data_IF_955875213759
#
_entry.id   IF_955875213759
#
_cell.length_a   1.000
_cell.length_b   1.000
_cell.length_c   1.000
_cell.angle_alpha   90.00
_cell.angle_beta   90.00
_cell.angle_gamma   90.00
#
_symmetry.space_group_name_H-M   'P 1'
#
loop_
_entity.id
_entity.type
_entity.pdbx_description
1 polymer ?
#
# COMPACT_ATOMS: atom_id res chain seq x y z
N UNK A 1 -1.76 -15.64 -36.41
CA UNK A 1 -0.18 -15.86 -35.31
C UNK A 1 0.50 -14.77 -35.41
N UNK A 2 -0.97 -13.41 -35.08
CA UNK A 2 0.16 -12.13 -34.71
C UNK A 2 0.05 -11.97 -32.84
N UNK A 3 -0.82 -12.51 -32.41
CA UNK A 3 -1.15 -12.80 -30.63
C UNK A 3 0.45 -12.81 -29.90
N UNK A 4 1.39 -13.57 -30.56
CA UNK A 4 1.90 -13.77 -29.80
C UNK A 4 3.08 -12.94 -29.12
N UNK A 5 3.14 -12.10 -29.97
CA UNK A 5 4.27 -10.95 -29.90
C UNK A 5 4.05 -10.25 -28.92
N UNK A 6 2.69 -9.63 -28.62
CA UNK A 6 2.89 -8.42 -27.50
C UNK A 6 2.48 -9.56 -26.16
N UNK A 7 2.22 -10.68 -26.29
CA UNK A 7 2.28 -11.51 -24.95
C UNK A 7 4.11 -12.47 -24.37
N UNK A 8 4.49 -12.18 -25.40
CA UNK A 8 5.85 -12.76 -25.39
C UNK A 8 6.72 -11.07 -25.12
N UNK A 9 6.42 -10.02 -25.34
CA UNK A 9 7.26 -8.59 -25.14
C UNK A 9 6.25 -8.16 -23.01
N UNK A 10 5.46 -8.82 -22.78
CA UNK A 10 4.78 -8.86 -21.45
C UNK A 10 5.38 -9.34 -20.56
N UNK A 11 5.73 -10.80 -21.35
CA UNK A 11 6.40 -11.73 -20.40
C UNK A 11 7.71 -11.44 -20.09
N UNK A 12 8.59 -10.74 -21.25
CA UNK A 12 9.70 -10.30 -20.89
C UNK A 12 9.92 -9.37 -20.31
N UNK A 13 8.94 -8.63 -20.36
CA UNK A 13 8.80 -7.27 -19.11
C UNK A 13 8.92 -7.87 -17.74
N UNK A 14 7.15 -8.48 -17.33
CA UNK A 14 7.30 -9.49 -15.86
C UNK A 14 8.39 -10.33 -15.73
N UNK A 15 9.61 -10.89 -16.71
CA UNK A 15 10.66 -11.65 -16.18
C UNK A 15 11.40 -10.87 -15.63
N UNK A 16 11.75 -9.88 -16.38
CA UNK A 16 12.91 -8.47 -16.37
C UNK A 16 12.78 -8.20 -14.91
N UNK A 17 11.48 -7.55 -14.61
CA UNK A 17 11.30 -7.02 -13.48
C UNK A 17 11.17 -8.28 -11.75
N UNK A 18 10.86 -9.80 -11.90
CA UNK A 18 10.83 -10.70 -11.26
C UNK A 18 12.23 -11.12 -11.28
N UNK A 19 13.04 -10.97 -12.04
CA UNK A 19 14.78 -10.75 -11.75
C UNK A 19 15.33 -9.89 -10.89
N UNK A 20 14.54 -8.43 -11.41
CA UNK A 20 15.41 -7.18 -10.86
C UNK A 20 14.61 -7.35 -9.15
N UNK A 21 13.51 -7.66 -8.91
CA UNK A 21 12.85 -8.18 -7.50
C UNK A 21 13.69 -9.41 -6.89
N UNK A 22 13.99 -10.54 -7.59
CA UNK A 22 15.27 -11.14 -6.67
C UNK A 22 16.55 -10.37 -6.51
N UNK A 23 17.00 -10.05 -7.79
CA UNK A 23 18.35 -9.17 -7.06
C UNK A 23 18.50 -7.92 -6.67
N UNK A 24 17.65 -7.27 -6.36
CA UNK A 24 17.34 -5.59 -5.69
C UNK A 24 16.46 -6.07 -4.69
N UNK A 25 16.08 -6.38 -4.07
CA UNK A 25 14.34 -6.24 -3.64
C UNK A 25 14.02 -5.38 -2.91
N UNK A 26 14.76 -4.79 -2.31
CA UNK A 26 14.46 -3.01 -1.59
C UNK A 26 14.10 -2.24 -2.38
N UNK A 27 15.22 -2.02 -3.84
CA UNK A 27 15.52 -0.73 -4.63
C UNK A 27 13.98 -0.87 -5.60
N UNK A 28 13.70 -1.93 -5.57
CA UNK A 28 12.62 -2.53 -6.89
C UNK A 28 11.02 -2.23 -6.09
N UNK A 29 11.13 -2.72 -5.19
CA UNK A 29 9.77 -2.82 -4.41
C UNK A 29 9.90 -1.62 -4.30
N UNK A 30 10.30 -0.66 -3.55
CA UNK A 30 10.64 1.15 -3.43
C UNK A 30 10.28 1.61 -4.47
N UNK A 31 10.67 1.64 -5.44
CA UNK A 31 10.35 2.18 -6.72
C UNK A 31 9.01 2.03 -7.24
N UNK A 32 8.64 0.52 -6.95
CA UNK A 32 7.35 0.00 -7.51
C UNK A 32 6.04 0.54 -6.86
N UNK A 33 6.46 0.73 -5.29
CA UNK A 33 5.22 1.42 -4.27
C UNK A 33 5.09 3.02 -4.32
N UNK A 34 6.92 3.76 -4.79
CA UNK A 34 6.49 5.13 -5.26
C UNK A 34 5.71 5.09 -5.98
N UNK A 35 5.39 4.39 -7.45
CA UNK A 35 5.04 4.49 -9.05
C UNK A 35 3.20 4.26 -8.18
N UNK A 36 3.44 3.49 -7.63
CA UNK A 36 1.85 2.21 -7.60
C UNK A 36 0.86 4.11 -6.68
N UNK A 37 1.62 4.06 -5.47
CA UNK A 37 0.87 5.26 -4.78
C UNK A 37 0.55 6.55 -5.37
N UNK A 38 1.53 7.00 -5.95
CA UNK A 38 1.36 8.41 -7.01
C UNK A 38 0.20 8.19 -7.76
N UNK A 39 0.36 6.81 -8.67
CA UNK A 39 -0.89 6.00 -9.55
C UNK A 39 -2.69 6.44 -8.83
N UNK A 40 -2.25 5.74 -7.88
CA UNK A 40 -3.91 5.54 -6.95
C UNK A 40 -3.94 7.04 -6.87
N UNK A 41 -3.31 7.58 -5.98
CA UNK A 41 -3.72 8.86 -5.64
C UNK A 41 -4.29 9.91 -6.93
N UNK A 42 -3.65 10.20 -8.27
CA UNK A 42 -3.81 11.06 -9.64
C UNK A 42 -4.95 10.33 -9.32
N UNK A 43 -5.27 8.96 -9.54
CA UNK A 43 -6.32 8.38 -10.11
C UNK A 43 -7.53 8.62 -9.81
N UNK A 44 -7.63 8.70 -8.23
CA UNK A 44 -8.84 8.99 -7.38
C UNK A 44 -9.15 10.23 -8.05
N UNK A 45 -7.90 11.47 -7.38
CA UNK A 45 -7.93 12.67 -7.33
C UNK A 45 -9.06 13.29 -9.01
N UNK A 46 -8.59 12.64 -10.25
CA UNK A 46 -9.23 12.50 -11.61
C UNK A 46 -10.37 11.97 -11.35
N UNK A 47 -11.17 10.78 -10.72
CA UNK A 47 -12.10 10.09 -10.76
C UNK A 47 -13.36 11.20 -9.48
N UNK A 48 -12.74 11.88 -8.61
CA UNK A 48 -13.37 12.89 -7.76
C UNK A 48 -13.69 13.86 -8.33
N UNK A 49 -13.23 14.49 -9.53
CA UNK A 49 -13.35 15.68 -10.53
C UNK A 49 -12.75 16.75 -10.04
N UNK A 50 -11.59 16.31 -9.17
CA UNK A 50 -10.74 17.73 -9.08
C UNK A 50 -10.11 18.88 -10.48
N UNK A 51 -10.34 19.51 -10.40
CA UNK A 51 -10.37 20.56 -11.34
C UNK A 51 -8.72 20.53 -11.12
N UNK A 52 -7.88 20.59 -10.67
CA UNK A 52 -6.15 20.70 -10.52
C UNK A 52 -6.02 19.71 -8.82
N UNK A 53 -4.50 18.95 -9.77
CA UNK A 53 -4.40 17.72 -9.09
C UNK A 53 -3.51 18.40 -7.78
N UNK A 54 -4.06 18.16 -6.83
CA UNK A 54 -3.13 18.43 -5.72
C UNK A 54 -1.91 17.52 -5.26
N UNK A 55 -0.58 18.22 -6.14
CA UNK A 55 1.00 17.85 -6.47
C UNK A 55 1.16 17.54 -4.73
N UNK A 56 0.86 18.35 -3.69
CA UNK A 56 1.36 17.97 -2.35
C UNK A 56 1.26 16.80 -2.70
N UNK A 57 -0.04 16.25 -1.98
CA UNK A 57 -0.66 14.64 -1.94
C UNK A 57 -0.05 13.74 -2.75
N UNK A 58 0.56 13.92 -4.27
CA UNK A 58 1.01 13.37 -5.31
C UNK A 58 2.29 12.57 -4.64
N UNK A 59 3.19 13.70 -4.37
CA UNK A 59 4.63 13.90 -4.14
C UNK A 59 4.46 13.05 -2.45
N UNK A 60 3.55 13.38 -1.48
CA UNK A 60 3.51 12.95 -0.27
C UNK A 60 3.48 11.48 -0.47
N UNK A 61 2.28 10.99 -1.25
CA UNK A 61 1.88 9.47 -1.79
C UNK A 61 3.51 8.49 -2.18
N UNK A 62 4.18 9.30 -3.32
CA UNK A 62 5.17 8.95 -4.21
C UNK A 62 6.37 8.65 -2.96
N UNK A 63 6.83 9.89 -1.90
CA UNK A 63 8.18 9.75 -0.86
C UNK A 63 7.25 8.37 -0.02
N UNK A 64 5.89 8.57 0.36
CA UNK A 64 5.85 7.42 1.74
C UNK A 64 6.07 6.00 0.96
N UNK A 65 5.94 5.96 -0.49
CA UNK A 65 5.93 4.51 -1.08
C UNK A 65 7.55 4.10 -1.55
N UNK A 66 7.95 5.42 -1.43
CA UNK A 66 9.38 5.13 -1.79
C UNK A 66 10.26 4.86 -0.66
N UNK A 67 9.93 5.51 0.75
CA UNK A 67 10.73 5.51 1.79
C UNK A 67 10.22 4.34 2.90
N UNK A 68 8.93 3.81 2.85
CA UNK A 68 8.14 3.37 3.52
C UNK A 68 7.27 1.88 2.93
N UNK A 69 7.04 2.38 1.47
CA UNK A 69 6.30 1.28 1.17
C UNK A 69 6.83 0.31 0.76
N UNK A 70 7.95 0.22 0.69
CA UNK A 70 8.77 -0.83 -0.15
C UNK A 70 9.82 -1.54 1.25
N UNK A 71 10.78 -0.46 1.76
CA UNK A 71 11.57 -1.13 2.68
C UNK A 71 11.26 -1.39 4.32
N UNK A 72 9.84 -0.80 4.91
CA UNK A 72 9.50 -1.20 6.47
C UNK A 72 8.81 -2.31 6.22
N UNK A 73 8.09 -2.89 5.51
CA UNK A 73 7.56 -4.33 5.11
C UNK A 73 8.93 -5.37 4.73
N UNK A 74 9.52 -4.90 3.84
CA UNK A 74 10.43 -6.22 3.54
C UNK A 74 11.40 -6.54 4.92
N UNK A 75 11.74 -5.41 5.73
CA UNK A 75 12.55 -5.94 7.03
C UNK A 75 11.69 -6.52 8.12
N UNK A 76 10.33 -5.72 7.78
CA UNK A 76 9.44 -6.82 9.01
C UNK A 76 9.35 -8.01 8.65
N UNK A 77 9.10 -8.43 7.45
CA UNK A 77 8.98 -10.14 6.88
C UNK A 77 10.11 -10.49 7.00
N UNK A 78 11.23 -10.17 6.70
CA UNK A 78 12.58 -10.30 6.96
C UNK A 78 12.68 -11.15 8.47
N UNK A 79 12.28 -10.04 9.14
CA UNK A 79 12.52 -10.25 10.80
C UNK A 79 11.61 -11.83 11.07
N UNK A 80 10.59 -11.52 10.86
CA UNK A 80 9.33 -12.56 11.08
C UNK A 80 9.76 -13.67 10.57
N UNK A 81 10.07 -13.83 9.66
CA UNK A 81 10.88 -15.33 8.91
C UNK A 81 12.04 -15.16 9.61
N UNK A 82 13.27 -15.02 10.17
CA UNK A 82 14.07 -15.21 11.03
C UNK A 82 13.52 -15.73 12.46
N UNK A 83 12.84 -15.26 12.77
CA UNK A 83 12.33 -15.05 14.38
C UNK A 83 11.60 -16.37 14.96
N UNK A 84 10.33 -16.96 13.42
CA UNK A 84 9.70 -17.51 13.41
C UNK A 84 9.98 -18.12 11.90
N UNK A 85 10.87 -19.55 12.00
CA UNK A 85 10.61 -20.50 10.74
C UNK A 85 9.29 -21.52 10.34
N UNK A 86 9.50 -21.22 9.14
CA UNK A 86 7.86 -22.55 9.15
C UNK A 86 7.79 -23.71 9.68
N UNK A 87 7.81 -24.24 10.44
CA UNK A 87 8.27 -25.53 10.99
C UNK A 87 6.71 -26.06 11.13
N UNK A 88 5.73 -25.49 11.32
CA UNK A 88 4.43 -25.83 11.62
C UNK A 88 3.31 -24.71 11.18
N UNK A 89 2.22 -25.67 11.24
CA UNK A 89 1.11 -24.36 10.97
C UNK A 89 0.70 -23.57 11.92
N UNK A 90 0.98 -24.11 13.00
CA UNK A 90 0.99 -23.21 14.52
C UNK A 90 1.63 -21.76 14.48
N UNK A 91 2.51 -22.11 13.32
CA UNK A 91 3.78 -20.92 13.43
C UNK A 91 2.92 -20.20 11.93
N UNK A 92 2.30 -20.48 11.17
CA UNK A 92 1.94 -19.36 10.24
C UNK A 92 0.78 -18.72 11.03
N UNK A 93 -0.17 -19.55 11.80
CA UNK A 93 -1.18 -18.79 12.37
C UNK A 93 -0.82 -18.09 13.55
N UNK A 94 0.69 -17.69 14.06
CA UNK A 94 1.10 -17.11 14.71
C UNK A 94 1.98 -15.86 14.12
N UNK A 95 2.66 -16.03 12.80
CA UNK A 95 2.87 -14.87 11.93
C UNK A 95 1.77 -14.16 11.47
N UNK A 96 0.67 -14.66 10.96
CA UNK A 96 -0.07 -14.11 10.95
C UNK A 96 -1.07 -12.97 11.73
N UNK A 97 -0.89 -13.42 12.38
CA UNK A 97 -1.79 -12.86 14.44
C UNK A 97 -0.51 -11.85 14.22
N UNK A 98 0.78 -12.21 14.41
CA UNK A 98 1.58 -11.07 14.76
C UNK A 98 1.32 -9.42 13.16
N UNK A 99 1.39 -10.03 12.21
CA UNK A 99 1.00 -9.09 11.30
C UNK A 99 -0.10 -8.18 11.67
N UNK A 100 -1.20 -9.06 11.52
CA UNK A 100 -2.76 -8.44 11.52
C UNK A 100 -3.04 -7.58 13.19
N UNK A 101 -2.46 -7.77 13.89
CA UNK A 101 -2.82 -7.61 15.53
C UNK A 101 -1.39 -6.54 16.01
N UNK A 102 -0.05 -6.66 15.61
CA UNK A 102 0.79 -5.38 15.32
C UNK A 102 1.03 -4.76 14.93
N UNK A 103 1.66 -5.03 13.62
CA UNK A 103 2.55 -4.80 12.28
C UNK A 103 1.35 -3.67 11.68
N UNK A 104 -0.15 -4.10 11.07
CA UNK A 104 -1.22 -3.81 10.47
C UNK A 104 -1.59 -2.66 11.22
N UNK A 105 -1.87 -2.31 12.21
CA UNK A 105 -2.46 -1.49 13.00
C UNK A 105 -1.07 0.06 13.27
N UNK A 106 -0.33 -0.79 13.68
CA UNK A 106 1.39 0.60 13.66
C UNK A 106 1.57 1.21 12.54
N UNK A 107 1.56 0.42 11.04
CA UNK A 107 1.94 0.42 9.63
C UNK A 107 1.11 1.77 9.33
N UNK A 108 -0.33 1.16 10.04
CA UNK A 108 -1.52 2.36 9.25
C UNK A 108 -1.59 3.28 10.30
N UNK A 109 -1.32 3.47 11.42
CA UNK A 109 -0.99 4.85 11.95
C UNK A 109 0.43 5.60 11.25
N UNK A 110 1.42 5.14 11.08
CA UNK A 110 2.23 5.40 10.84
C UNK A 110 2.25 6.23 9.23
N UNK A 111 1.65 5.19 8.05
CA UNK A 111 1.29 5.78 7.10
C UNK A 111 0.15 7.06 7.18
N UNK A 112 -0.51 6.92 7.93
CA UNK A 112 -1.48 8.36 7.79
C UNK A 112 -0.94 9.53 8.51
N UNK A 113 0.01 9.00 9.56
CA UNK A 113 0.93 10.55 9.72
C UNK A 113 1.73 11.06 8.78
N UNK A 114 2.82 10.10 8.09
CA UNK A 114 3.68 10.04 7.68
C UNK A 114 3.40 11.22 6.59
N UNK A 115 1.76 10.59 5.66
CA UNK A 115 1.20 11.01 4.37
C UNK A 115 0.83 12.42 5.06
N UNK A 116 0.16 12.45 5.81
CA UNK A 116 -0.62 14.35 6.07
C UNK A 116 0.59 14.89 6.97
N UNK A 117 1.94 14.84 7.31
CA UNK A 117 3.68 15.10 7.23
C UNK A 117 3.81 15.59 6.10
N UNK A 118 3.87 14.92 5.56
CA UNK A 118 4.10 15.11 3.78
C UNK A 118 3.50 16.09 3.08
N UNK A 119 2.28 16.15 3.20
CA UNK A 119 1.09 17.01 2.66
C UNK A 119 1.12 18.18 3.21
N UNK A 120 2.22 18.56 4.59
CA UNK A 120 2.64 19.80 4.92
C UNK A 120 1.34 20.10 6.39
N UNK A 121 0.66 19.19 6.48
CA UNK A 121 -0.92 19.72 7.69
C UNK A 121 0.36 19.36 9.03
N UNK A 122 -0.02 20.69 9.48
CA UNK A 122 0.46 20.54 11.13
C UNK A 122 0.19 19.20 12.06
N UNK A 123 0.92 19.14 13.18
CA UNK A 123 1.10 17.94 13.79
C UNK A 123 -0.60 17.52 14.70
N UNK A 124 -0.69 18.87 14.78
CA UNK A 124 -2.43 19.25 15.99
C UNK A 124 -3.66 18.15 14.67
N UNK A 125 -3.13 18.96 13.87
CA UNK A 125 -4.53 18.62 12.60
C UNK A 125 -4.64 17.33 11.95
N UNK A 126 -2.92 16.88 12.00
CA UNK A 126 -3.02 15.49 11.55
C UNK A 126 -3.27 14.41 12.55
N UNK A 127 -2.99 14.60 13.73
CA UNK A 127 -3.49 13.58 15.04
C UNK A 127 -5.09 13.64 15.35
N UNK A 128 -5.52 15.22 14.86
CA UNK A 128 -7.53 15.19 14.59
C UNK A 128 -7.87 14.35 13.62
N UNK A 129 -7.01 14.35 12.14
CA UNK A 129 -7.17 13.46 11.20
C UNK A 129 -7.19 11.79 11.47
N UNK A 130 -6.13 11.86 12.08
CA UNK A 130 -5.86 10.09 12.42
C UNK A 130 -6.78 9.83 13.16
N UNK A 131 -7.30 10.29 14.37
CA UNK A 131 -8.41 9.84 15.15
C UNK A 131 -9.69 10.07 14.97
N UNK A 132 -10.13 10.88 13.59
CA UNK A 132 -11.27 10.57 12.93
C UNK A 132 -11.26 9.11 11.59
N UNK A 133 -10.09 9.23 11.13
CA UNK A 133 -10.44 7.95 10.11
C UNK A 133 -9.59 6.46 10.21
N UNK A 134 -8.59 7.06 11.30
CA UNK A 134 -7.89 5.71 11.71
C UNK A 134 -8.72 3.91 12.05
N UNK A 135 -9.78 4.31 12.51
CA UNK A 135 -10.02 2.79 13.36
C UNK A 135 -11.55 2.41 11.82
N UNK A 136 -11.78 3.38 10.91
CA UNK A 136 -12.55 3.18 9.52
C UNK A 136 -11.61 1.97 8.96
N UNK A 137 -10.28 2.92 9.08
CA UNK A 137 -9.29 2.64 7.57
C UNK A 137 -8.99 1.44 8.20
N UNK A 138 -8.65 1.16 9.32
CA UNK A 138 -7.89 -0.18 10.09
C UNK A 138 -8.94 -1.17 10.12
N UNK A 139 -10.27 -1.06 10.17
CA UNK A 139 -11.34 -2.24 9.98
C UNK A 139 -11.22 -2.51 8.45
N UNK A 140 -11.64 -1.76 7.96
CA UNK A 140 -11.48 -2.14 6.21
C UNK A 140 -9.93 -2.45 5.90
N UNK A 141 -8.95 -2.76 6.13
CA UNK A 141 -7.65 -3.23 6.06
C UNK A 141 -7.82 -4.79 6.46
N UNK A 142 -7.86 -5.00 7.88
CA UNK A 142 -9.03 -6.21 8.33
C UNK A 142 -9.33 -7.27 7.90
N UNK A 143 -10.96 -6.03 6.70
CA UNK A 143 -11.78 -7.16 6.27
C UNK A 143 -10.95 -6.99 4.96
N UNK A 144 -10.62 -6.33 3.90
CA UNK A 144 -10.51 -6.30 2.66
C UNK A 144 -9.40 -6.85 2.24
N UNK A 145 -8.55 -6.29 2.54
CA UNK A 145 -7.08 -6.72 2.75
C UNK A 145 -6.55 -8.23 3.00
N UNK A 146 -7.06 -8.62 4.12
CA UNK A 146 -7.25 -10.04 4.42
C UNK A 146 -7.65 -10.93 3.50
N UNK A 147 -9.01 -10.44 2.80
CA UNK A 147 -10.25 -11.73 2.50
C UNK A 147 -8.98 -11.62 1.43
N UNK A 148 -8.47 -10.68 0.25
CA UNK A 148 -7.86 -10.56 -0.92
C UNK A 148 -6.98 -11.45 -0.89
N UNK A 149 -5.64 -11.24 0.13
CA UNK A 149 -4.47 -12.02 0.70
C UNK A 149 -4.81 -13.11 0.51
N UNK A 150 -6.03 -13.77 1.02
CA UNK A 150 -6.30 -14.94 1.18
C UNK A 150 -6.39 -16.09 -0.21
N UNK A 151 -7.26 -15.16 -0.98
CA UNK A 151 -7.68 -15.22 -2.02
C UNK A 151 -5.99 -15.12 -2.88
N UNK A 152 -5.22 -14.40 -3.29
CA UNK A 152 -3.93 -14.43 -3.42
C UNK A 152 -3.14 -15.78 -3.30
N UNK A 153 -3.02 -16.22 -2.00
CA UNK A 153 -1.98 -17.22 -1.65
C UNK A 153 -3.07 -18.58 -2.31
N UNK A 154 -4.29 -18.32 -2.49
CA UNK A 154 -5.03 -19.36 -2.64
C UNK A 154 -5.00 -19.75 -4.22
N UNK A 155 -5.44 -18.88 -4.71
CA UNK A 155 -4.99 -19.40 -6.50
C UNK A 155 -4.23 -18.08 -7.39
N UNK A 156 -3.40 -17.11 -6.70
CA UNK A 156 -2.38 -17.14 -8.01
C UNK A 156 -1.26 -17.53 -7.44
N UNK A 157 -0.63 -17.98 -8.53
CA UNK A 157 0.42 -18.58 -8.58
C UNK A 157 1.61 -17.64 -7.96
N UNK A 158 2.92 -18.39 -7.37
CA UNK A 158 3.46 -17.46 -6.69
C UNK A 158 4.21 -16.49 -7.31
N UNK A 159 4.52 -16.69 -8.72
CA UNK A 159 5.81 -15.23 -9.81
C UNK A 159 4.34 -14.63 -9.72
N UNK A 160 3.55 -14.80 -9.60
CA UNK A 160 2.13 -13.70 -10.04
C UNK A 160 1.76 -12.87 -8.45
N UNK A 161 2.06 -13.26 -7.38
CA UNK A 161 1.65 -12.98 -6.15
C UNK A 161 2.41 -11.45 -5.75
N UNK A 162 3.22 -10.71 -6.50
CA UNK A 162 3.70 -9.65 -6.01
C UNK A 162 2.81 -8.57 -6.96
N UNK A 163 2.79 -8.80 -8.08
CA UNK A 163 1.89 -8.37 -9.27
C UNK A 163 0.82 -7.89 -8.67
N UNK A 164 0.29 -9.26 -8.13
CA UNK A 164 -1.20 -8.84 -7.43
C UNK A 164 -1.55 -7.96 -6.28
N UNK A 165 -0.23 -8.11 -5.56
CA UNK A 165 -0.13 -7.26 -4.00
C UNK A 165 -0.17 -5.50 -4.49
N UNK A 166 0.82 -5.49 -5.65
CA UNK A 166 0.90 -4.01 -6.36
C UNK A 166 -0.46 -3.78 -7.00
N UNK A 167 -1.16 -3.97 -7.29
CA UNK A 167 -2.87 -3.91 -8.02
C UNK A 167 -3.43 -3.79 -6.50
N UNK A 168 -3.38 -4.65 -5.46
CA UNK A 168 -4.05 -4.52 -4.32
C UNK A 168 -3.73 -3.23 -3.30
N UNK A 169 -2.42 -2.38 -3.11
CA UNK A 169 -1.77 -1.32 -2.92
C UNK A 169 -2.16 -0.27 -3.93
N UNK A 170 -2.50 -0.60 -5.51
CA UNK A 170 -2.89 0.75 -5.96
C UNK A 170 -4.38 1.28 -5.51
N UNK A 171 -5.58 0.24 -5.59
CA UNK A 171 -6.45 0.61 -4.97
C UNK A 171 -7.04 0.53 -3.47
N UNK A 172 -5.35 0.37 -2.52
CA UNK A 172 -5.34 0.74 -1.30
C UNK A 172 -5.08 2.08 -1.14
N UNK A 173 -4.22 3.00 -2.25
CA UNK A 173 -3.96 4.26 -2.24
C UNK A 173 -4.73 5.08 -2.78
N UNK A 174 -5.83 4.56 -3.45
CA UNK A 174 -7.05 5.01 -4.02
C UNK A 174 -8.15 5.52 -2.59
N UNK A 175 -8.28 4.19 -2.07
CA UNK A 175 -8.96 4.38 -0.53
C UNK A 175 -9.39 5.20 0.62
N UNK A 176 -7.04 5.20 0.50
CA UNK A 176 -6.98 6.19 1.42
C UNK A 176 -7.01 7.82 1.13
N UNK A 177 -6.92 7.72 0.15
CA UNK A 177 -6.76 9.53 -0.71
C UNK A 177 -8.27 9.84 -0.21
N UNK A 178 -9.16 9.18 -0.61
CA UNK A 178 -10.77 9.25 -0.69
C UNK A 178 -11.31 9.38 1.18
N UNK A 179 -10.59 8.51 1.30
CA UNK A 179 -10.88 8.50 2.98
C UNK A 179 -10.56 9.97 3.38
N UNK A 180 -8.73 10.20 3.15
CA UNK A 180 -8.38 11.59 3.78
C UNK A 180 -9.15 12.75 2.90
N UNK A 181 -9.58 12.90 1.90
CA UNK A 181 -9.94 14.13 0.98
C UNK A 181 -11.35 14.26 1.82
N UNK A 182 -12.38 13.37 2.22
CA UNK A 182 -13.71 13.11 2.38
C UNK A 182 -14.01 14.00 3.95
N UNK A 183 -12.93 13.62 4.89
CA UNK A 183 -12.51 13.95 5.87
C UNK A 183 -12.12 15.65 5.85
N UNK A 184 -11.23 16.20 4.95
CA UNK A 184 -10.78 17.14 4.75
C UNK A 184 -12.13 18.23 4.54
N UNK A 185 -13.08 17.64 3.53
CA UNK A 185 -14.33 18.73 3.18
C UNK A 185 -14.92 18.43 4.11
N UNK A 186 -15.09 17.21 4.99
CA UNK A 186 -16.23 16.84 6.00
C UNK A 186 -15.58 18.82 7.24
N UNK A 187 -14.31 18.75 7.53
CA UNK A 187 -13.94 19.63 8.55
C UNK A 187 -14.29 20.88 7.67
N UNK A 188 -13.74 21.14 6.76
CA UNK A 188 -14.12 22.32 6.07
C UNK A 188 -15.41 22.58 5.99
N UNK A 189 -16.49 22.28 5.82
CA UNK A 189 -17.89 22.32 5.85
C UNK A 189 -18.57 22.60 7.29
N UNK A 190 -17.51 22.20 8.54
CA UNK A 190 -17.96 22.44 9.88
C UNK A 190 -17.67 23.98 10.29
N UNK A 191 -16.38 24.61 10.03
CA UNK A 191 -15.57 26.06 10.10
C UNK A 191 -16.11 27.01 9.56
N UNK A 192 -17.42 26.93 8.66
CA UNK A 192 -18.12 27.66 7.98
C UNK A 192 -19.46 27.76 8.60
#
# INVERSE_FOLDING_TARGET
MALSKPAEFLQGLVLTYLERLNSRPIRTKSITSCIIASLGNITLQNIAGAKMIDQDSVVAFGLFGLLFGGPVPHFFYESLESTFPENSSKMVFLKFGIERLLFTPFYQFLSLYVLSRFEGKSHEDTMKQIYAIYWPILKANWQIVSLIQFFNVKFVPPMLRVLFHNMVGFFWAMFITYKKRNDDFRRANIVK
#
